data_IF_050476651440
#
_entry.id   IF_050476651440
#
_cell.length_a   1.000
_cell.length_b   1.000
_cell.length_c   1.000
_cell.angle_alpha   90.00
_cell.angle_beta   90.00
_cell.angle_gamma   90.00
#
_symmetry.space_group_name_H-M   'P 1'
#
loop_
_entity.id
_entity.type
_entity.pdbx_description
1 polymer ?
#
# COMPACT_ATOMS: atom_id res chain seq x y z
N UNK A 1 -3.07 -23.32 -7.74
CA UNK A 1 -3.62 -21.96 -7.80
C UNK A 1 -3.52 -21.08 -6.61
N UNK A 2 -3.61 -19.92 -7.70
CA UNK A 2 -3.03 -18.48 -6.38
C UNK A 2 -4.72 -17.92 -6.24
N UNK A 3 -5.17 -17.63 -5.51
CA UNK A 3 -6.16 -17.23 -5.50
C UNK A 3 -6.01 -15.25 -5.77
N UNK A 4 -7.39 -15.47 -6.70
CA UNK A 4 -7.09 -13.96 -7.24
C UNK A 4 -6.98 -12.86 -6.06
N UNK A 5 -6.51 -11.59 -6.37
CA UNK A 5 -6.44 -11.07 -5.22
C UNK A 5 -6.62 -9.36 -5.79
N UNK A 6 -7.21 -8.49 -5.46
CA UNK A 6 -7.29 -6.75 -5.64
C UNK A 6 -6.52 -6.09 -4.43
N UNK A 7 -5.97 -5.10 -5.06
CA UNK A 7 -5.10 -3.84 -4.18
C UNK A 7 -5.73 -2.48 -4.71
N UNK A 8 -6.80 -1.70 -3.88
CA UNK A 8 -7.26 -0.33 -4.70
C UNK A 8 -6.36 0.64 -3.87
N UNK A 9 -5.95 1.58 -4.34
CA UNK A 9 -5.35 2.53 -3.73
C UNK A 9 -6.14 3.85 -4.25
N UNK A 10 -6.36 4.76 -3.00
CA UNK A 10 -7.40 5.94 -3.23
C UNK A 10 -6.56 7.14 -2.81
N UNK A 11 -6.67 8.03 -3.73
CA UNK A 11 -6.32 9.66 -3.25
C UNK A 11 -7.81 10.57 -2.46
N UNK A 12 -7.64 10.91 -1.84
CA UNK A 12 -8.52 11.64 -1.06
C UNK A 12 -7.98 12.87 -0.37
N UNK A 13 -9.10 13.97 -1.05
CA UNK A 13 -8.71 15.16 -0.87
C UNK A 13 -10.24 15.80 -0.01
N UNK A 14 -9.86 17.04 1.00
CA UNK A 14 -10.36 17.48 1.64
C UNK A 14 -11.86 15.86 2.45
N UNK A 15 -11.10 14.94 2.76
CA UNK A 15 -12.35 13.96 2.74
C UNK A 15 -13.18 13.53 1.90
N UNK A 16 -12.71 13.72 0.53
CA UNK A 16 -13.70 13.43 -0.68
C UNK A 16 -12.43 12.43 -1.47
N UNK A 17 -12.66 10.86 -2.03
CA UNK A 17 -12.06 10.79 -3.00
C UNK A 17 -11.81 10.78 -4.12
N UNK A 18 -11.02 11.52 -4.63
CA UNK A 18 -10.89 12.31 -6.18
C UNK A 18 -9.66 11.63 -7.01
N UNK A 19 -9.27 10.58 -6.66
CA UNK A 19 -8.92 9.08 -7.78
C UNK A 19 -8.73 7.87 -7.03
N UNK A 20 -8.66 6.87 -7.80
CA UNK A 20 -9.35 5.51 -7.32
C UNK A 20 -8.68 4.94 -8.18
N UNK A 21 -7.71 3.92 -7.97
CA UNK A 21 -6.35 2.79 -8.88
C UNK A 21 -6.68 1.52 -8.40
N UNK A 22 -6.50 0.65 -9.43
CA UNK A 22 -6.80 -1.09 -8.92
C UNK A 22 -5.91 -1.58 -9.44
N UNK A 23 -5.16 -2.42 -8.70
CA UNK A 23 -4.26 -3.39 -9.29
C UNK A 23 -4.74 -5.20 -8.97
N UNK A 24 -4.36 -5.87 -10.01
CA UNK A 24 -5.00 -7.20 -9.84
C UNK A 24 -3.69 -7.97 -9.85
N UNK A 25 -3.91 -8.87 -9.18
CA UNK A 25 -2.92 -9.89 -9.20
C UNK A 25 -1.42 -9.49 -8.92
N UNK A 26 -1.54 -8.08 -8.29
CA UNK A 26 0.36 -7.14 -7.88
C UNK A 26 0.13 -6.91 -6.64
N UNK A 27 1.22 -7.21 -6.22
CA UNK A 27 1.79 -6.72 -4.93
C UNK A 27 2.58 -5.50 -4.93
N UNK A 28 2.23 -4.42 -3.81
CA UNK A 28 2.72 -3.34 -4.16
C UNK A 28 3.07 -2.88 -2.74
N UNK A 29 4.40 -2.29 -2.89
CA UNK A 29 5.11 -1.70 -1.42
C UNK A 29 4.93 0.09 -1.27
N UNK A 30 4.75 0.46 -0.15
CA UNK A 30 4.57 1.35 -0.01
C UNK A 30 6.12 2.29 1.17
N UNK A 31 6.68 3.08 0.14
CA UNK A 31 8.05 3.39 0.81
C UNK A 31 7.83 4.99 1.12
N UNK A 32 8.47 5.47 2.29
CA UNK A 32 8.56 7.18 2.27
C UNK A 32 10.22 7.68 1.24
N UNK A 33 9.98 8.50 0.31
CA UNK A 33 10.91 9.10 0.18
C UNK A 33 11.22 10.52 0.60
N UNK A 34 10.63 10.70 1.36
CA UNK A 34 11.46 12.28 2.03
C UNK A 34 12.50 12.27 2.34
N UNK A 35 12.91 13.13 1.64
CA UNK A 35 14.69 13.97 1.18
C UNK A 35 15.61 13.90 2.57
N UNK A 36 14.65 14.19 3.92
CA UNK A 36 15.39 14.23 4.85
C UNK A 36 15.77 12.71 5.90
N UNK A 37 14.73 11.66 5.06
CA UNK A 37 15.29 10.62 5.74
C UNK A 37 16.32 9.95 4.67
N UNK A 38 16.33 10.37 3.64
CA UNK A 38 17.30 10.09 2.70
C UNK A 38 18.86 10.61 3.12
N UNK A 39 18.44 11.67 3.50
CA UNK A 39 20.41 11.86 4.16
C UNK A 39 20.86 11.35 5.49
N UNK A 40 20.29 10.55 6.03
CA UNK A 40 20.21 9.58 7.23
C UNK A 40 20.60 8.48 6.85
N UNK A 41 20.81 7.70 5.73
CA UNK A 41 20.87 6.70 4.87
C UNK A 41 19.54 5.23 5.62
N UNK A 42 18.49 6.24 6.49
CA UNK A 42 17.72 5.24 6.99
C UNK A 42 16.87 5.22 5.71
N UNK A 43 17.07 4.84 4.48
CA UNK A 43 16.33 4.99 3.03
C UNK A 43 15.55 3.60 3.35
N UNK A 44 14.55 3.53 2.62
CA UNK A 44 13.51 2.86 2.19
C UNK A 44 13.30 1.46 2.90
N UNK A 45 12.71 1.66 4.28
CA UNK A 45 11.84 1.17 5.59
C UNK A 45 10.74 0.30 4.67
N UNK A 46 10.15 -0.02 4.39
CA UNK A 46 8.76 -0.26 3.58
C UNK A 46 7.50 0.60 4.93
N UNK A 47 7.07 1.23 4.45
CA UNK A 47 5.88 2.09 5.45
C UNK A 47 5.12 0.48 5.45
N UNK A 48 4.40 0.25 4.08
CA UNK A 48 3.72 -0.84 4.24
C UNK A 48 4.13 -1.91 3.13
N UNK A 49 3.08 -3.15 3.04
CA UNK A 49 3.54 -4.12 1.98
C UNK A 49 1.93 -4.70 2.14
N UNK A 50 1.41 -4.96 0.32
CA UNK A 50 0.51 -5.72 0.66
C UNK A 50 0.93 -7.23 0.81
N UNK A 51 0.65 -8.14 1.29
CA UNK A 51 0.58 -9.24 2.20
C UNK A 51 -0.79 -10.04 1.08
N UNK A 52 -0.18 -10.52 0.20
CA UNK A 52 -1.19 -12.07 -0.42
C UNK A 52 -1.26 -13.07 0.74
N UNK A 53 -2.24 -12.64 1.82
CA UNK A 53 -1.87 -13.74 3.11
C UNK A 53 -2.53 -15.17 2.13
N UNK A 54 -1.46 -16.25 2.84
CA UNK A 54 -1.75 -17.47 1.84
C UNK A 54 -2.53 -18.22 3.04
N UNK A 55 -3.56 -17.19 4.40
CA UNK A 55 -3.42 -18.40 5.39
C UNK A 55 -5.21 -17.75 5.15
N UNK A 56 -6.47 -18.90 5.26
CA UNK A 56 -7.38 -18.77 5.15
C UNK A 56 -8.64 -17.42 5.94
N UNK A 57 -7.33 -16.67 6.41
CA UNK A 57 -8.07 -15.73 7.66
C UNK A 57 -8.13 -14.36 6.63
N UNK A 58 -9.49 -13.93 6.03
CA UNK A 58 -9.81 -12.63 5.12
C UNK A 58 -9.25 -11.61 6.53
N UNK A 59 -8.01 -11.31 6.44
CA UNK A 59 -7.55 -9.68 6.63
C UNK A 59 -6.94 -9.18 5.62
N UNK A 60 -8.33 -8.55 5.20
CA UNK A 60 -8.07 -7.60 3.92
C UNK A 60 -7.16 -7.10 4.82
N UNK A 61 -5.53 -6.06 4.19
CA UNK A 61 -5.14 -5.26 4.72
C UNK A 61 -5.69 -3.75 5.10
N UNK A 62 -5.37 -3.32 6.34
CA UNK A 62 -5.46 -2.08 6.65
C UNK A 62 -5.35 -1.19 5.71
N UNK A 63 -6.56 0.10 6.13
CA UNK A 63 -6.27 1.34 5.38
C UNK A 63 -5.06 2.20 5.39
N UNK A 64 -3.76 2.43 4.57
CA UNK A 64 -2.67 2.87 4.73
C UNK A 64 -2.71 4.44 4.28
N UNK A 65 -3.25 5.94 5.14
CA UNK A 65 -3.25 6.84 4.53
C UNK A 65 -1.82 7.49 4.09
N UNK A 66 -1.68 7.99 3.18
CA UNK A 66 -0.73 8.39 2.69
C UNK A 66 -0.93 10.51 2.91
N UNK A 67 0.06 10.78 3.52
CA UNK A 67 -0.39 12.87 3.63
C UNK A 67 0.86 12.74 2.70
#
# INVERSE_FOLDING_TARGET
>A
DETPYWVHVWTVENGIITEVREYFNTTITVTDFNPSLLREKQLCSPMWESSAVKSKEKCMPGLVFAI
#
